data_IF_657164695930
#
_entry.id   IF_657164695930
#
_cell.length_a   1.000
_cell.length_b   1.000
_cell.length_c   1.000
_cell.angle_alpha   90.00
_cell.angle_beta   90.00
_cell.angle_gamma   90.00
#
_symmetry.space_group_name_H-M   'P 1'
#
loop_
_entity.id
_entity.type
_entity.pdbx_description
1 polymer ?
#
# COMPACT_ATOMS: atom_id res chain seq x y z
N UNK A 1 4.52 -11.37 20.73
CA UNK A 1 5.86 -10.18 20.12
C UNK A 1 6.90 -10.16 21.23
N UNK A 2 8.30 -9.97 20.29
CA UNK A 2 9.21 -9.48 20.87
C UNK A 2 9.42 -8.14 21.26
N UNK A 3 9.13 -7.66 22.61
CA UNK A 3 9.50 -5.97 23.06
C UNK A 3 10.80 -5.17 23.01
N UNK A 4 10.74 -4.43 22.44
CA UNK A 4 12.26 -3.97 22.02
C UNK A 4 12.56 -2.84 23.10
N UNK A 5 13.37 -2.02 23.25
CA UNK A 5 13.72 -0.94 24.09
C UNK A 5 14.52 -0.26 23.24
N UNK A 6 14.02 1.13 23.23
CA UNK A 6 15.89 2.01 22.56
C UNK A 6 16.84 1.61 22.82
N UNK A 7 17.11 1.29 23.87
CA UNK A 7 18.56 0.67 24.08
C UNK A 7 19.15 -0.27 23.57
N UNK A 8 18.41 -0.99 22.85
CA UNK A 8 18.79 -2.61 22.11
C UNK A 8 19.17 -1.85 21.30
N UNK A 9 19.35 -0.78 20.61
CA UNK A 9 19.57 -0.27 18.92
C UNK A 9 20.91 0.59 19.44
N UNK A 10 21.84 0.49 18.38
CA UNK A 10 23.31 1.56 18.24
C UNK A 10 22.57 2.86 17.23
N UNK A 11 21.37 2.74 16.75
CA UNK A 11 20.93 4.13 16.28
C UNK A 11 19.35 3.88 15.97
N UNK A 12 18.65 5.01 15.66
CA UNK A 12 17.59 5.19 15.46
C UNK A 12 16.85 5.78 14.14
N UNK A 13 16.34 5.23 12.85
CA UNK A 13 16.18 5.82 11.83
C UNK A 13 15.15 5.88 11.26
N UNK A 14 14.42 7.37 11.00
CA UNK A 14 13.29 7.73 10.15
C UNK A 14 13.44 7.88 8.70
N UNK A 15 12.67 6.89 8.12
CA UNK A 15 12.53 7.06 6.83
C UNK A 15 10.93 7.54 6.01
N UNK A 16 11.24 8.88 5.07
CA UNK A 16 10.45 9.67 4.34
C UNK A 16 10.70 9.08 3.02
N UNK A 17 9.86 8.17 2.79
CA UNK A 17 9.65 7.12 1.47
C UNK A 17 9.15 7.86 0.15
N UNK A 18 9.59 7.85 -1.27
CA UNK A 18 9.00 8.26 -1.97
C UNK A 18 9.31 7.38 -3.10
N UNK A 19 8.98 7.52 -4.56
CA UNK A 19 8.91 6.25 -5.50
C UNK A 19 10.83 6.39 -6.08
N UNK A 20 11.15 7.74 -6.05
CA UNK A 20 12.49 8.23 -6.42
C UNK A 20 13.67 8.07 -5.54
N UNK A 21 13.29 8.42 -4.42
CA UNK A 21 14.25 8.71 -3.13
C UNK A 21 13.82 8.19 -1.98
N UNK A 22 14.58 8.19 -0.73
CA UNK A 22 13.98 8.03 0.14
C UNK A 22 14.33 9.54 0.96
N UNK A 23 14.23 10.05 2.39
CA UNK A 23 14.66 11.14 3.01
C UNK A 23 15.12 10.30 4.23
N UNK A 24 16.36 10.08 4.83
CA UNK A 24 16.86 9.58 5.76
C UNK A 24 16.90 10.46 6.80
N UNK A 25 16.58 10.17 8.28
CA UNK A 25 17.19 10.78 9.36
C UNK A 25 17.53 9.87 10.34
N UNK A 26 18.93 9.86 10.64
CA UNK A 26 19.66 8.93 11.71
C UNK A 26 19.91 9.60 12.70
N UNK A 27 19.75 8.64 14.14
CA UNK A 27 20.11 9.30 14.93
C UNK A 27 21.03 8.29 16.36
N UNK A 28 22.37 8.45 15.77
CA UNK A 28 23.21 7.20 16.72
C UNK A 28 22.49 7.56 18.23
N UNK A 29 22.81 6.15 18.69
CA UNK A 29 22.80 5.82 20.27
C UNK A 29 23.59 7.20 20.87
N UNK A 30 23.47 7.42 22.20
CA UNK A 30 24.82 8.46 22.65
C UNK A 30 25.25 9.62 22.43
N UNK A 31 24.05 10.31 21.19
CA UNK A 31 24.45 11.53 20.77
C UNK A 31 23.35 12.49 20.53
N UNK A 32 23.23 13.77 20.63
CA UNK A 32 22.80 14.63 20.19
C UNK A 32 22.05 15.18 18.42
N UNK A 33 23.02 14.79 18.00
CA UNK A 33 23.40 14.83 16.59
C UNK A 33 22.46 14.41 15.60
N UNK A 34 21.58 14.76 14.46
CA UNK A 34 20.98 13.73 13.45
C UNK A 34 21.68 14.21 12.19
N UNK A 35 22.00 12.80 11.67
CA UNK A 35 22.50 13.20 10.23
C UNK A 35 21.51 12.55 9.42
N UNK A 36 21.13 13.41 8.46
CA UNK A 36 20.41 13.45 7.19
C UNK A 36 21.08 13.14 5.92
N UNK A 37 20.28 11.92 5.25
CA UNK A 37 21.15 11.37 4.20
C UNK A 37 19.96 11.17 2.58
N UNK A 38 20.22 11.34 1.56
CA UNK A 38 18.87 11.01 0.55
C UNK A 38 19.54 9.63 0.12
N UNK A 39 18.54 8.57 -0.55
CA UNK A 39 19.13 7.79 -0.86
C UNK A 39 18.42 7.54 -2.09
N UNK A 40 18.58 6.92 -3.28
CA UNK A 40 17.90 6.70 -4.42
C UNK A 40 16.94 5.43 -4.17
N UNK A 41 15.84 5.46 -4.85
CA UNK A 41 14.82 4.03 -4.40
C UNK A 41 15.76 3.14 -5.85
N UNK A 42 16.51 2.46 -5.52
CA UNK A 42 17.60 1.64 -6.02
C UNK A 42 17.66 0.26 -5.55
N UNK A 43 17.49 -0.91 -5.84
CA UNK A 43 18.42 -1.92 -5.21
C UNK A 43 19.28 -1.93 -4.59
N UNK A 44 20.27 -1.63 -5.64
CA UNK A 44 21.87 -1.55 -5.59
C UNK A 44 21.92 -0.04 -4.05
N UNK A 45 21.59 1.00 -4.25
CA UNK A 45 21.71 1.75 -3.41
C UNK A 45 20.92 1.76 -1.85
N UNK A 46 19.84 0.76 -1.92
CA UNK A 46 19.57 0.17 -0.63
C UNK A 46 20.43 -0.77 -0.06
N UNK A 47 20.86 -1.45 -0.82
CA UNK A 47 21.57 -2.50 -0.63
C UNK A 47 23.42 -1.64 0.43
N UNK A 48 24.04 -0.77 -1.08
CA UNK A 48 24.96 -0.39 -0.15
C UNK A 48 24.77 0.30 0.89
N UNK A 49 23.57 1.16 1.21
CA UNK A 49 23.39 1.65 2.40
C UNK A 49 23.03 1.29 3.32
N UNK A 50 22.59 -0.34 3.22
CA UNK A 50 22.05 -1.37 4.56
C UNK A 50 23.81 -2.02 4.92
N UNK A 51 24.74 -1.75 3.62
CA UNK A 51 25.86 -2.75 4.23
C UNK A 51 26.74 -1.47 5.17
N UNK A 52 26.89 -0.36 4.56
CA UNK A 52 27.43 0.89 5.45
C UNK A 52 27.27 1.10 6.81
N UNK A 53 25.59 0.58 6.94
CA UNK A 53 25.29 0.62 8.26
C UNK A 53 24.97 -0.49 9.01
N UNK A 54 25.74 -1.52 8.54
CA UNK A 54 26.22 -2.80 9.13
C UNK A 54 27.94 -2.44 9.47
N UNK A 55 28.32 -1.52 8.79
CA UNK A 55 29.94 -1.59 8.95
C UNK A 55 30.33 -0.50 10.11
N UNK A 56 29.53 0.20 10.07
CA UNK A 56 28.92 1.43 10.99
C UNK A 56 29.14 1.10 12.55
N UNK A 57 28.00 0.00 12.46
CA UNK A 57 27.47 -0.73 13.85
C UNK A 57 27.80 -2.05 13.63
N UNK A 58 29.10 -2.22 13.81
CA UNK A 58 29.15 -4.09 14.23
C UNK A 58 28.63 -4.78 15.09
N UNK A 59 28.11 -6.03 14.80
CA UNK A 59 27.24 -7.02 15.48
C UNK A 59 26.25 -6.37 16.41
N UNK A 60 25.31 -5.02 16.03
CA UNK A 60 24.17 -4.22 16.73
C UNK A 60 23.04 -4.18 15.72
N UNK A 61 22.08 -4.06 16.96
CA UNK A 61 20.55 -3.88 15.88
C UNK A 61 20.73 -2.33 15.74
N UNK A 62 20.00 -1.78 14.55
CA UNK A 62 19.56 -0.78 14.39
C UNK A 62 17.81 -0.56 13.83
N UNK A 63 17.24 0.43 15.04
CA UNK A 63 15.76 0.63 14.61
C UNK A 63 15.54 1.31 13.31
N UNK A 64 14.57 1.14 12.44
CA UNK A 64 14.10 1.56 11.16
C UNK A 64 12.49 1.83 11.48
N UNK A 65 12.14 3.10 11.40
CA UNK A 65 10.75 3.32 11.23
C UNK A 65 10.28 4.29 9.84
N UNK A 66 8.95 3.55 9.39
CA UNK A 66 8.61 4.32 8.03
C UNK A 66 6.83 3.69 8.15
N UNK A 67 6.40 5.22 7.67
CA UNK A 67 4.71 4.96 7.36
C UNK A 67 4.38 3.24 6.77
N UNK A 68 5.52 2.57 5.61
CA UNK A 68 5.11 1.90 5.32
C UNK A 68 5.21 0.44 6.33
N UNK A 69 4.22 -0.44 6.00
CA UNK A 69 3.72 -1.85 6.27
C UNK A 69 4.30 -2.86 5.61
N UNK A 70 4.02 -2.70 3.89
CA UNK A 70 4.75 -3.81 2.86
C UNK A 70 5.03 -2.91 2.32
N UNK A 71 5.86 -3.03 1.22
CA UNK A 71 5.82 -2.84 -0.42
C UNK A 71 7.59 -2.95 -0.88
N UNK A 72 8.18 -2.47 -2.04
CA UNK A 72 9.67 -2.81 -1.94
C UNK A 72 10.58 -2.49 -1.41
N UNK A 73 10.35 -1.43 -0.95
CA UNK A 73 11.26 -0.50 0.46
C UNK A 73 11.35 -1.78 1.98
N UNK A 74 10.61 -2.15 1.93
CA UNK A 74 10.47 -3.04 3.21
C UNK A 74 10.85 -4.56 2.87
N UNK A 75 10.69 -4.96 1.68
CA UNK A 75 11.02 -6.16 1.62
C UNK A 75 12.38 -6.11 1.10
N UNK A 76 12.56 -5.14 0.51
CA UNK A 76 14.85 -4.79 0.36
C UNK A 76 15.15 -4.56 1.75
N UNK A 77 14.86 -4.07 2.77
CA UNK A 77 15.30 -4.17 4.07
C UNK A 77 15.31 -5.34 5.15
N UNK A 78 13.78 -5.74 5.15
CA UNK A 78 13.62 -6.87 5.93
C UNK A 78 14.68 -8.17 6.02
N UNK A 79 15.39 -8.12 4.67
CA UNK A 79 16.14 -9.33 4.60
C UNK A 79 17.77 -9.12 5.20
N UNK A 80 17.95 -8.02 6.03
CA UNK A 80 18.99 -7.61 6.58
C UNK A 80 19.19 -8.05 8.28
N UNK A 81 19.77 -9.23 9.01
CA UNK A 81 19.01 -9.12 10.39
C UNK A 81 19.48 -8.27 11.08
N UNK A 82 20.41 -7.26 11.06
CA UNK A 82 21.09 -6.05 11.67
C UNK A 82 19.96 -4.83 11.73
N UNK A 83 19.10 -5.47 10.70
CA UNK A 83 17.83 -4.28 10.74
C UNK A 83 16.65 -4.31 11.34
N UNK A 84 15.77 -3.72 11.97
CA UNK A 84 14.61 -3.71 12.53
C UNK A 84 14.03 -3.12 12.44
N UNK A 85 12.81 -3.39 11.65
CA UNK A 85 11.84 -2.61 10.89
C UNK A 85 10.67 -2.05 11.98
N UNK A 86 10.48 -1.07 11.91
CA UNK A 86 8.85 -0.66 12.65
C UNK A 86 8.29 0.20 11.61
N UNK A 87 6.84 -0.21 12.11
CA UNK A 87 5.43 0.94 11.01
C UNK A 87 4.99 1.80 12.02
N UNK A 88 4.91 3.29 11.62
CA UNK A 88 4.13 4.41 12.39
C UNK A 88 2.92 4.98 11.09
N UNK A 89 1.82 4.59 11.97
CA UNK A 89 0.69 5.50 11.59
C UNK A 89 0.86 6.81 10.98
N UNK A 90 0.73 7.16 9.77
CA UNK A 90 0.78 8.29 8.88
C UNK A 90 -0.06 9.41 9.24
N UNK A 91 -1.31 9.22 10.07
CA UNK A 91 -1.65 10.16 11.00
C UNK A 91 -1.07 10.58 12.34
N UNK A 92 -0.79 9.66 12.89
CA UNK A 92 0.23 10.12 13.81
C UNK A 92 1.08 10.71 13.34
N UNK A 93 2.01 10.61 12.67
CA UNK A 93 3.08 11.79 11.85
C UNK A 93 2.66 12.99 11.52
N UNK A 94 1.17 12.82 10.55
CA UNK A 94 1.09 14.24 10.32
C UNK A 94 0.26 14.96 11.69
N UNK A 95 -0.25 14.37 12.89
CA UNK A 95 -0.47 14.96 14.06
C UNK A 95 0.37 15.40 14.81
N UNK A 96 1.76 14.82 14.94
CA UNK A 96 2.97 15.43 15.41
C UNK A 96 3.79 16.08 14.62
N UNK A 97 3.52 16.03 13.16
CA UNK A 97 4.08 17.71 12.44
C UNK A 97 3.09 18.79 12.82
N UNK A 98 1.66 18.95 13.31
CA UNK A 98 1.19 19.64 13.33
C UNK A 98 1.24 20.36 14.80
N UNK A 99 2.13 19.17 15.49
CA UNK A 99 2.02 19.67 16.87
C UNK A 99 3.32 20.82 16.85
N UNK A 100 4.33 20.44 16.35
CA UNK A 100 5.92 21.29 16.11
C UNK A 100 5.97 22.28 14.61
N UNK A 101 4.97 21.82 14.49
CA UNK A 101 5.30 22.90 12.54
C UNK A 101 3.61 23.21 12.60
N UNK A 102 3.08 24.68 13.33
CA UNK A 102 2.42 25.06 12.77
C UNK A 102 1.65 25.93 11.79
N UNK A 103 2.68 25.76 11.18
CA UNK A 103 2.17 26.73 9.26
C UNK A 103 2.07 24.97 8.41
N UNK A 104 2.03 24.14 9.07
CA UNK A 104 1.46 22.60 7.79
C UNK A 104 2.49 22.63 6.50
N UNK A 105 3.80 23.26 6.67
CA UNK A 105 4.52 22.80 5.90
C UNK A 105 5.49 21.85 5.33
N UNK A 106 4.70 20.94 4.84
CA UNK A 106 5.58 19.95 4.36
C UNK A 106 7.05 19.80 3.67
N UNK A 107 8.27 19.60 4.35
CA UNK A 107 9.69 19.56 3.95
C UNK A 107 9.69 17.79 4.31
N UNK A 108 10.04 17.40 3.21
CA UNK A 108 10.70 16.01 3.34
C UNK A 108 11.87 15.73 4.62
N UNK A 109 12.63 16.36 4.80
CA UNK A 109 13.81 16.31 5.83
C UNK A 109 13.33 16.31 7.45
N UNK A 110 12.04 16.99 7.25
CA UNK A 110 11.11 17.18 8.33
C UNK A 110 10.49 15.72 8.87
N UNK A 111 9.97 15.19 7.40
CA UNK A 111 9.14 13.98 8.22
C UNK A 111 9.46 12.77 8.35
N UNK A 112 11.07 12.51 8.42
CA UNK A 112 11.92 11.54 8.47
C UNK A 112 12.44 11.93 9.69
N UNK A 113 12.57 13.13 10.30
CA UNK A 113 13.05 13.36 11.44
C UNK A 113 11.85 13.50 12.45
N UNK A 114 10.44 13.35 12.17
CA UNK A 114 9.64 13.51 12.67
C UNK A 114 9.74 11.73 13.07
N UNK A 115 9.89 11.33 12.79
CA UNK A 115 9.96 9.68 12.45
C UNK A 115 10.44 9.05 13.21
N UNK A 116 12.02 9.25 13.38
CA UNK A 116 13.04 9.15 14.15
C UNK A 116 12.57 9.61 15.87
N UNK A 117 12.39 10.99 15.47
CA UNK A 117 11.50 11.24 17.15
C UNK A 117 10.39 10.21 17.74
N UNK A 118 9.54 9.71 16.92
CA UNK A 118 8.56 9.37 17.37
C UNK A 118 8.97 7.62 17.77
N UNK A 119 10.09 7.39 17.14
CA UNK A 119 10.93 5.66 18.22
C UNK A 119 11.88 6.11 18.73
N UNK A 120 12.09 6.87 19.21
CA UNK A 120 12.72 7.31 20.01
C UNK A 120 12.13 7.40 21.14
N UNK A 121 10.89 8.48 21.11
CA UNK A 121 9.62 8.47 22.43
C UNK A 121 8.97 7.86 22.64
N UNK A 122 8.34 6.80 21.68
CA UNK A 122 7.05 5.95 21.78
C UNK A 122 7.43 4.74 20.78
N UNK A 123 8.63 4.08 21.11
CA UNK A 123 8.87 2.69 20.42
C UNK A 123 8.29 1.94 20.92
N UNK A 124 7.11 1.58 22.28
CA UNK A 124 6.83 0.67 22.56
C UNK A 124 5.26 0.48 22.11
N UNK A 125 4.72 1.90 21.67
CA UNK A 125 3.40 1.74 20.43
C UNK A 125 3.47 1.69 19.23
N UNK A 126 4.57 1.32 18.92
CA UNK A 126 5.34 1.28 17.40
C UNK A 126 4.92 -0.36 17.17
N UNK A 127 4.53 -0.99 16.07
CA UNK A 127 4.57 -2.04 15.70
C UNK A 127 5.62 -2.64 14.68
N UNK A 128 6.68 -3.87 14.87
CA UNK A 128 7.46 -4.97 14.59
C UNK A 128 7.29 -4.70 13.38
N UNK A 129 7.45 -4.84 12.24
CA UNK A 129 7.23 -5.69 11.04
C UNK A 129 8.02 -6.86 10.75
N UNK A 130 7.48 -7.86 11.07
CA UNK A 130 7.90 -9.31 11.09
C UNK A 130 8.13 -9.69 9.56
N UNK A 131 9.38 -9.99 8.74
CA UNK A 131 9.72 -10.61 7.70
C UNK A 131 8.21 -11.62 7.27
N UNK A 132 7.92 -11.13 6.40
CA UNK A 132 7.05 -12.29 5.71
C UNK A 132 7.47 -13.46 4.57
N UNK A 133 7.52 -14.60 4.73
CA UNK A 133 7.97 -15.56 3.74
C UNK A 133 7.45 -14.83 2.22
N UNK A 134 8.84 -15.10 0.87
CA UNK A 134 8.11 -15.39 -0.57
C UNK A 134 6.95 -15.58 -1.11
N UNK A 135 6.49 -16.96 -0.11
CA UNK A 135 4.95 -18.07 -0.36
C UNK A 135 4.02 -16.70 0.37
N UNK A 136 4.50 -16.55 1.49
CA UNK A 136 2.89 -15.70 2.06
C UNK A 136 2.82 -14.33 1.44
N UNK A 137 3.63 -13.63 0.79
CA UNK A 137 3.69 -12.33 -0.06
C UNK A 137 3.05 -12.67 -1.38
N UNK A 138 3.68 -13.62 -1.74
CA UNK A 138 2.68 -14.18 -3.03
C UNK A 138 1.25 -14.11 -2.73
N UNK A 139 1.18 -15.35 -1.66
CA UNK A 139 -0.57 -15.14 -1.38
C UNK A 139 -1.12 -13.59 -1.42
N UNK A 140 -0.34 -13.33 -0.35
CA UNK A 140 -1.01 -11.72 -0.47
C UNK A 140 -1.31 -10.86 -1.54
N UNK A 141 -0.12 -10.55 -2.21
CA UNK A 141 -0.30 -10.15 -3.36
C UNK A 141 -1.79 -10.83 -4.23
N UNK A 142 -2.28 -12.30 -4.32
CA UNK A 142 -3.00 -12.41 -5.08
C UNK A 142 -4.39 -11.97 -4.76
N UNK A 143 -4.52 -12.30 -3.64
CA UNK A 143 -5.78 -11.76 -2.84
C UNK A 143 -6.42 -10.42 -2.85
N UNK A 144 -4.81 -9.52 -2.74
CA UNK A 144 -5.56 -8.07 -3.20
C UNK A 144 -5.65 -8.02 -4.48
N UNK A 145 -5.12 -8.79 -5.59
CA UNK A 145 -5.41 -8.56 -7.10
C UNK A 145 -6.85 -9.08 -7.16
N UNK A 146 -7.57 -9.70 -6.61
CA UNK A 146 -8.42 -10.84 -6.47
C UNK A 146 -9.99 -9.55 -5.77
N UNK A 147 -9.30 -8.93 -4.79
CA UNK A 147 -10.28 -8.01 -4.79
C UNK A 147 -10.56 -6.84 -5.16
N UNK A 148 -8.82 -6.62 -6.23
CA UNK A 148 -9.30 -5.32 -6.73
C UNK A 148 -10.27 -6.01 -8.31
N UNK A 149 -10.61 -6.72 -9.10
CA UNK A 149 -11.03 -7.48 -9.70
C UNK A 149 -12.24 -7.56 -9.68
N UNK A 150 -12.86 -8.22 -8.40
CA UNK A 150 -14.10 -8.15 -7.66
C UNK A 150 -14.85 -6.70 -7.53
N UNK A 151 -14.04 -5.46 -7.59
CA UNK A 151 -14.56 -4.24 -7.00
C UNK A 151 -14.75 -3.91 -8.56
N UNK A 152 -13.48 -4.20 -9.37
CA UNK A 152 -14.21 -3.61 -10.99
C UNK A 152 -15.51 -4.41 -11.40
N UNK A 153 -15.49 -5.44 -11.38
CA UNK A 153 -16.82 -5.86 -11.48
C UNK A 153 -17.98 -5.58 -10.98
N UNK A 154 -17.92 -5.04 -9.69
CA UNK A 154 -19.02 -4.17 -9.21
C UNK A 154 -19.18 -3.20 -9.38
N UNK A 155 -18.00 -2.44 -10.07
CA UNK A 155 -18.02 -0.70 -10.58
C UNK A 155 -18.57 -0.90 -11.81
N UNK A 156 -18.13 -1.44 -12.86
CA UNK A 156 -18.64 -1.86 -14.14
C UNK A 156 -20.40 -2.55 -13.91
N UNK A 157 -20.60 -3.45 -12.96
CA UNK A 157 -21.74 -3.31 -12.97
C UNK A 157 -22.98 -2.41 -12.66
N UNK A 158 -22.52 -1.50 -11.51
CA UNK A 158 -23.15 -0.05 -11.61
C UNK A 158 -23.56 0.77 -12.82
N UNK A 159 -22.09 1.20 -13.29
CA UNK A 159 -22.42 1.82 -14.23
C UNK A 159 -23.10 1.09 -15.56
N UNK A 160 -23.41 -0.10 -15.47
CA UNK A 160 -24.68 -0.60 -16.88
C UNK A 160 -25.66 -0.60 -16.30
N UNK A 161 -25.98 -0.75 -15.11
CA UNK A 161 -27.19 -0.50 -14.51
C UNK A 161 -27.43 0.68 -14.27
N UNK A 162 -26.92 1.86 -14.15
CA UNK A 162 -27.25 3.58 -14.23
C UNK A 162 -27.11 3.67 -15.85
N UNK A 163 -26.93 3.07 -16.52
CA UNK A 163 -26.99 3.32 -17.96
C UNK A 163 -27.83 2.98 -18.31
N UNK A 164 -28.46 1.67 -18.48
CA UNK A 164 -29.75 1.28 -18.72
C UNK A 164 -30.42 1.54 -18.36
N UNK A 165 -30.92 2.28 -16.93
CA UNK A 165 -32.07 2.54 -16.33
C UNK A 165 -32.47 4.12 -17.39
N UNK A 166 -31.65 4.86 -18.12
CA UNK A 166 -31.89 5.96 -18.30
C UNK A 166 -32.90 5.54 -19.87
N UNK A 167 -32.27 4.50 -20.37
CA UNK A 167 -33.00 3.70 -22.34
C UNK A 167 -33.59 2.51 -22.22
N UNK A 168 -33.12 1.37 -21.25
CA UNK A 168 -33.66 0.24 -21.46
C UNK A 168 -33.53 -0.50 -20.13
N UNK A 169 -34.68 0.01 -19.63
CA UNK A 169 -34.78 -0.65 -17.82
C UNK A 169 -35.72 -1.85 -17.90
N UNK A 170 -35.95 -2.26 -18.96
CA UNK A 170 -36.66 -3.78 -19.47
C UNK A 170 -35.40 -4.78 -18.97
N UNK A 171 -34.35 -4.77 -19.69
CA UNK A 171 -33.18 -5.55 -19.90
C UNK A 171 -32.80 -5.65 -18.12
N UNK A 172 -33.09 -5.01 -17.06
CA UNK A 172 -32.52 -4.72 -16.04
C UNK A 172 -34.23 -5.68 -14.96
N UNK A 173 -34.91 -5.69 -15.77
CA UNK A 173 -36.13 -6.43 -15.25
C UNK A 173 -36.22 -8.38 -15.56
N UNK A 174 -35.40 -7.97 -17.04
CA UNK A 174 -35.48 -9.56 -17.40
C UNK A 174 -34.15 -10.36 -16.51
N UNK A 175 -33.41 -9.80 -16.36
CA UNK A 175 -31.95 -10.12 -15.94
C UNK A 175 -31.83 -9.78 -14.43
N UNK A 176 -31.28 -10.97 -13.33
CA UNK A 176 -31.18 -10.19 -12.19
C UNK A 176 -29.49 -10.15 -11.96
N UNK A 177 -28.51 -10.74 -12.98
CA UNK A 177 -27.58 -10.74 -12.52
C UNK A 177 -26.96 -10.10 -13.81
N UNK A 178 -25.85 -9.18 -13.66
CA UNK A 178 -25.48 -8.24 -14.75
C UNK A 178 -24.05 -8.51 -15.39
N UNK A 179 -23.50 -9.76 -14.69
CA UNK A 179 -22.35 -9.75 -14.28
C UNK A 179 -21.86 -11.20 -15.11
N UNK A 180 -23.26 -11.77 -15.59
CA UNK A 180 -22.96 -12.75 -16.28
C UNK A 180 -23.03 -12.90 -18.10
N UNK A 181 -22.35 -14.04 -18.68
CA UNK A 181 -21.84 -14.08 -19.94
C UNK A 181 -23.10 -13.34 -20.60
N UNK A 182 -24.41 -14.25 -20.60
CA UNK A 182 -25.34 -14.83 -21.16
C UNK A 182 -26.30 -13.16 -20.66
N UNK A 183 -26.18 -12.12 -19.92
CA UNK A 183 -26.40 -10.69 -20.25
C UNK A 183 -26.04 -10.15 -21.03
N UNK A 184 -24.07 -10.12 -21.09
CA UNK A 184 -24.02 -9.42 -22.12
C UNK A 184 -23.87 -9.25 -23.25
N UNK A 185 -24.03 -11.05 -23.89
CA UNK A 185 -24.18 -11.60 -24.70
C UNK A 185 -25.57 -11.05 -25.51
N UNK A 186 -26.94 -10.63 -24.63
CA UNK A 186 -28.05 -10.43 -24.91
C UNK A 186 -27.90 -9.19 -24.71
N UNK A 187 -27.27 -8.39 -24.26
CA UNK A 187 -26.97 -6.29 -24.29
C UNK A 187 -26.31 -6.04 -25.93
N UNK A 188 -25.01 -6.67 -25.96
CA UNK A 188 -24.44 -6.70 -27.13
C UNK A 188 -25.75 -7.33 -28.31
N UNK A 189 -25.61 -8.18 -28.37
CA UNK A 189 -27.13 -8.42 -29.66
C UNK A 189 -27.83 -7.38 -29.52
N UNK A 190 -28.76 -7.17 -29.05
CA UNK A 190 -29.89 -6.54 -28.65
C UNK A 190 -29.84 -5.07 -27.68
N UNK A 191 -28.90 -4.40 -28.43
CA UNK A 191 -28.86 -2.87 -27.37
C UNK A 191 -29.63 -2.22 -27.00
N UNK A 192 -31.09 -2.77 -27.01
CA UNK A 192 -32.28 -1.78 -26.79
C UNK A 192 -33.31 -2.41 -27.25
N UNK A 193 -34.70 -1.91 -26.14
CA UNK A 193 -36.25 -2.19 -26.25
C UNK A 193 -36.36 -2.64 -28.06
N UNK A 194 -36.43 -2.03 -29.05
CA UNK A 194 -36.66 -1.91 -30.47
C UNK A 194 -36.00 -2.81 -30.86
N UNK A 195 -34.55 -3.18 -30.51
CA UNK A 195 -34.04 -4.32 -31.40
C UNK A 195 -35.07 -5.73 -30.81
N UNK A 196 -35.05 -6.05 -29.83
CA UNK A 196 -35.63 -6.60 -28.99
C UNK A 196 -36.93 -6.98 -30.01
N UNK A 197 -37.61 -6.00 -29.78
CA UNK A 197 -39.44 -6.23 -30.50
C UNK A 197 -39.46 -6.38 -32.12
N UNK A 198 -37.96 -6.28 -32.64
CA UNK A 198 -37.87 -6.44 -34.19
C UNK A 198 -37.32 -7.49 -34.29
N UNK A 199 -36.80 -8.72 -33.41
CA UNK A 199 -36.39 -9.96 -33.28
C UNK A 199 -37.34 -10.75 -33.71
N UNK A 200 -37.17 -11.78 -34.34
CA UNK A 200 -37.32 -12.70 -34.52
C UNK A 200 -38.05 -13.87 -33.50
N UNK A 201 -39.32 -14.81 -33.07
CA UNK A 201 -39.31 -15.06 -31.90
C UNK A 201 -38.47 -16.58 -32.20
N UNK A 202 -38.46 -17.11 -32.67
CA UNK A 202 -37.20 -18.25 -32.76
C UNK A 202 -35.81 -17.59 -32.47
N UNK A 203 -35.37 -16.37 -33.23
CA UNK A 203 -33.82 -16.29 -32.65
C UNK A 203 -33.84 -15.50 -31.52
N UNK A 204 -34.70 -15.73 -30.37
CA UNK A 204 -34.95 -15.06 -29.15
C UNK A 204 -34.61 -16.21 -28.12
N UNK A 205 -35.52 -17.73 -28.83
CA UNK A 205 -35.69 -18.90 -28.40
C UNK A 205 -33.99 -19.51 -28.50
N UNK A 206 -33.54 -19.69 -29.57
CA UNK A 206 -32.50 -20.13 -29.99
C UNK A 206 -31.49 -19.01 -29.37
N UNK A 207 -31.50 -17.54 -29.03
CA UNK A 207 -30.23 -17.55 -28.12
C UNK A 207 -30.21 -18.10 -26.52
N UNK A 208 -31.15 -18.49 -26.01
CA UNK A 208 -31.09 -18.91 -24.44
C UNK A 208 -30.64 -20.42 -24.60
N UNK A 209 -31.39 -21.20 -25.51
CA UNK A 209 -30.83 -22.93 -25.85
C UNK A 209 -29.17 -22.85 -25.44
#
# INVERSE_FOLDING_TARGET
MKAYDVDDFAALIGIDWADKKHDICEHPKNTEQYHYTVIKHKPEALHKWAMELKLRYPDQKIAIVCELKKGPLIYALAKYDHLVLFTVNPSAVANYRKAFTPSGAKNDPTDAFIQTEIIKLHMDKLSVIEPESSSMRALAQLVEYRRSLVQDSVDLSNKITVTLKNYYPQALEWFKEKDTFIFCDFISKWPSLTAVKRARKQTLVDFFN
#
